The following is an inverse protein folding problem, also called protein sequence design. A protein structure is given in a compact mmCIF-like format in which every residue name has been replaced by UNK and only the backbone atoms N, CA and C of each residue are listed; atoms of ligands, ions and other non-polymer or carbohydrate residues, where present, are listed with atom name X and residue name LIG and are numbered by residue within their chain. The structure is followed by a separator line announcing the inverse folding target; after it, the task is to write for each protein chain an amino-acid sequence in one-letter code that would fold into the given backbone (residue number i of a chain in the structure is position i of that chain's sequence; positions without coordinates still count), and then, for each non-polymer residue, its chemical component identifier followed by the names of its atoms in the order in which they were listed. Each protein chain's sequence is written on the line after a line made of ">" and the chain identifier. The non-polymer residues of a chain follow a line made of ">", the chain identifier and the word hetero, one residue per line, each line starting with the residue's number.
data_IF_507239005264
#
_entry.id   IF_507239005264
#
_cell.length_a   1.000
_cell.length_b   1.000
_cell.length_c   1.000
_cell.angle_alpha   90.00
_cell.angle_beta   90.00
_cell.angle_gamma   90.00
#
_symmetry.space_group_name_H-M   'P 1'
#
loop_
_entity.id
_entity.type
_entity.pdbx_description
1 polymer ?
#
# COMPACT_ATOMS: atom_id res chain seq x y z
N UNK A 1 2.66 20.61 -10.05
CA UNK A 1 3.79 20.52 -9.20
C UNK A 1 4.11 18.81 -8.76
N UNK A 2 3.04 18.58 -8.54
CA UNK A 2 2.98 16.87 -8.31
C UNK A 2 3.07 16.24 -9.12
N UNK A 3 2.62 15.67 -10.30
CA UNK A 3 3.08 14.69 -11.35
C UNK A 3 4.29 14.54 -11.47
N UNK A 4 5.50 15.53 -11.76
CA UNK A 4 6.72 15.36 -11.85
C UNK A 4 7.36 14.37 -10.43
N UNK A 5 6.99 14.39 -9.51
CA UNK A 5 7.29 13.69 -8.20
C UNK A 5 6.78 12.22 -8.75
N UNK A 6 5.70 11.63 -8.92
CA UNK A 6 4.99 11.11 -9.83
C UNK A 6 5.04 9.83 -10.85
N UNK A 7 5.85 11.04 -11.66
CA UNK A 7 6.62 10.40 -13.17
C UNK A 7 7.92 10.34 -13.05
N UNK A 8 8.78 10.24 -11.70
CA UNK A 8 9.68 9.76 -11.79
C UNK A 8 9.93 8.18 -12.25
N UNK A 9 11.25 8.02 -13.48
CA UNK A 9 11.34 6.04 -13.85
C UNK A 9 11.70 5.85 -12.60
N UNK A 10 12.78 6.46 -11.10
CA UNK A 10 12.43 5.61 -10.02
C UNK A 10 11.60 4.61 -9.78
N UNK A 11 10.48 5.17 -10.10
CA UNK A 11 9.53 4.14 -9.64
C UNK A 11 8.80 3.09 -10.14
N UNK A 12 8.96 3.17 -11.85
CA UNK A 12 9.11 1.59 -12.03
C UNK A 12 10.17 0.58 -11.86
N UNK A 13 11.90 1.51 -11.36
CA UNK A 13 12.95 0.49 -11.38
C UNK A 13 12.60 0.18 -9.84
N UNK A 14 11.86 1.26 -9.01
CA UNK A 14 11.60 0.48 -7.52
C UNK A 14 10.35 -0.61 -7.61
N UNK A 15 9.32 -0.34 -8.04
CA UNK A 15 8.09 -1.79 -8.56
C UNK A 15 8.81 -2.78 -8.39
N UNK A 16 9.82 -3.16 -8.85
CA UNK A 16 10.75 -4.71 -9.08
C UNK A 16 10.61 -5.22 -8.16
N UNK A 17 11.59 -4.34 -7.40
CA UNK A 17 11.77 -4.62 -5.57
C UNK A 17 10.68 -4.76 -4.69
N UNK A 18 9.83 -3.67 -5.28
CA UNK A 18 8.26 -3.45 -3.93
C UNK A 18 7.94 -4.91 -3.66
N UNK A 19 7.69 -5.83 -5.12
CA UNK A 19 6.87 -7.12 -4.71
C UNK A 19 7.29 -8.04 -3.44
N UNK A 20 9.03 -8.69 -3.74
CA UNK A 20 9.68 -8.90 -3.15
C UNK A 20 9.80 -8.44 -1.25
N UNK A 21 9.50 -6.95 -1.40
CA UNK A 21 10.09 -6.35 0.07
C UNK A 21 8.21 -6.33 0.95
N UNK A 22 7.59 -5.89 -0.13
CA UNK A 22 6.07 -6.32 -0.06
C UNK A 22 5.14 -7.85 0.59
N UNK A 23 6.12 -8.47 0.14
CA UNK A 23 5.84 -9.99 0.30
C UNK A 23 6.62 -10.34 1.81
N UNK A 24 7.77 -9.84 2.26
CA UNK A 24 8.26 -10.04 3.53
C UNK A 24 7.48 -9.22 4.69
N UNK A 25 7.27 -8.17 4.16
CA UNK A 25 6.82 -7.33 5.11
C UNK A 25 4.91 -7.84 5.82
N UNK A 26 4.39 -8.33 4.38
CA UNK A 26 3.41 -8.82 5.23
C UNK A 26 3.12 -10.48 5.80
N UNK A 27 4.18 -11.13 5.38
CA UNK A 27 4.56 -12.25 6.52
C UNK A 27 4.83 -11.95 7.55
N UNK A 28 5.76 -10.31 8.04
CA UNK A 28 5.91 -10.07 9.17
C UNK A 28 5.33 -9.70 9.86
N UNK A 29 4.33 -9.11 9.32
CA UNK A 29 2.75 -8.69 9.63
C UNK A 29 2.15 -9.70 10.27
N UNK A 30 1.56 -10.34 9.21
CA UNK A 30 0.70 -11.58 9.77
C UNK A 30 1.33 -12.40 11.26
N UNK A 31 2.47 -13.03 10.85
CA UNK A 31 3.37 -13.77 12.29
C UNK A 31 3.04 -12.81 13.47
N UNK A 32 3.28 -11.69 13.77
CA UNK A 32 3.01 -10.73 14.57
C UNK A 32 1.52 -10.55 14.92
N UNK A 33 0.65 -10.46 14.08
CA UNK A 33 -0.96 -10.28 14.46
C UNK A 33 -1.10 -12.09 14.91
N UNK A 34 -0.57 -13.27 14.09
CA UNK A 34 -1.37 -14.33 15.05
C UNK A 34 -0.63 -14.52 16.34
N UNK A 35 0.93 -14.20 16.38
CA UNK A 35 1.55 -14.22 18.22
C UNK A 35 0.84 -13.10 18.85
N UNK A 36 0.04 -12.05 18.42
CA UNK A 36 -0.84 -10.83 19.42
C UNK A 36 -2.12 -11.82 19.73
N UNK A 37 -2.67 -12.78 18.88
CA UNK A 37 -3.64 -13.56 18.86
C UNK A 37 -3.69 -14.70 19.71
N UNK A 38 -2.88 -15.02 19.54
CA UNK A 38 -2.33 -16.65 20.07
C UNK A 38 -2.05 -15.76 21.95
N UNK A 39 -1.08 -14.58 22.50
CA UNK A 39 -1.27 -13.85 23.24
C UNK A 39 -2.17 -13.86 24.30
N UNK A 40 -3.43 -13.03 23.90
CA UNK A 40 -4.41 -12.34 23.79
C UNK A 40 -5.34 -13.94 24.41
N UNK A 41 -5.21 -14.92 23.34
CA UNK A 41 -6.35 -16.00 23.93
C UNK A 41 -5.52 -16.30 25.28
N UNK A 42 -4.36 -16.73 25.11
CA UNK A 42 -3.65 -17.22 26.62
C UNK A 42 -3.72 -16.62 27.66
N UNK A 43 -3.77 -15.12 27.48
CA UNK A 43 -3.73 -14.74 28.51
C UNK A 43 -5.28 -14.21 29.39
N UNK A 44 -6.57 -13.96 28.41
CA UNK A 44 -7.89 -14.29 28.17
C UNK A 44 -7.76 -15.82 28.96
N UNK A 45 -7.70 -16.51 29.09
CA UNK A 45 -7.98 -17.92 29.61
C UNK A 45 -7.38 -18.04 30.63
N UNK A 46 -6.00 -17.71 31.26
CA UNK A 46 -5.38 -17.81 32.42
C UNK A 46 -6.10 -17.00 33.48
N UNK A 47 -6.81 -15.53 32.80
CA UNK A 47 -7.00 -14.65 33.69
C UNK A 47 -8.52 -14.71 34.20
N UNK A 48 -9.08 -15.80 33.33
CA UNK A 48 -10.73 -15.92 33.36
C UNK A 48 -10.32 -17.55 34.67
N UNK A 49 -9.56 -18.39 34.19
CA UNK A 49 -9.24 -19.30 35.32
C UNK A 49 -8.80 -18.49 37.12
N UNK A 50 -8.22 -17.89 36.56
CA UNK A 50 -7.64 -17.39 38.50
C UNK A 50 -8.52 -16.50 39.01
N UNK A 51 -9.36 -15.71 38.22
CA UNK A 51 -10.51 -15.23 38.59
C UNK A 51 -11.54 -16.10 39.63
N UNK A 52 -11.95 -17.71 38.81
CA UNK A 52 -12.68 -18.55 39.72
C UNK A 52 -12.10 -19.28 40.90
N UNK A 53 -10.59 -19.24 40.90
CA UNK A 53 -10.14 -20.17 41.98
C UNK A 53 -9.29 -19.15 43.13
N UNK A 54 -9.58 -17.41 43.15
CA UNK A 54 -9.41 -16.39 44.31
C UNK A 54 -7.87 -16.63 45.03
N UNK A 55 -6.90 -16.97 43.97
CA UNK A 55 -5.74 -17.26 44.03
C UNK A 55 -4.54 -15.80 44.53
N UNK A 56 -4.87 -15.60 45.36
CA UNK A 56 -3.68 -13.71 45.49
C UNK A 56 -3.77 -12.82 44.36
N UNK A 57 -4.42 -11.61 45.33
CA UNK A 57 -4.51 -10.38 44.42
C UNK A 57 -3.69 -9.65 43.72
N UNK A 58 -1.78 -10.01 43.59
CA UNK A 58 -0.84 -9.75 43.63
C UNK A 58 -0.11 -10.47 41.88
N UNK A 59 -1.19 -12.45 41.84
CA UNK A 59 -0.63 -12.69 40.47
C UNK A 59 -1.50 -11.95 39.73
N UNK A 60 -2.78 -11.77 39.98
CA UNK A 60 -4.04 -11.18 39.61
C UNK A 60 -3.62 -9.86 38.34
N UNK A 61 -3.36 -9.00 39.28
CA UNK A 61 -2.75 -7.64 38.25
C UNK A 61 -1.68 -7.38 37.58
N UNK A 62 -0.61 -9.02 38.14
CA UNK A 62 0.22 -9.39 36.89
C UNK A 62 -0.10 -9.82 35.79
N UNK A 63 -1.28 -10.39 35.47
CA UNK A 63 -1.86 -10.65 34.55
C UNK A 63 -2.39 -9.69 33.81
N UNK A 64 -3.51 -9.67 34.18
CA UNK A 64 -4.35 -8.39 34.14
C UNK A 64 -3.62 -6.94 33.02
N UNK A 65 -2.20 -6.66 33.42
CA UNK A 65 -1.41 -6.12 32.98
C UNK A 65 -0.98 -6.97 31.43
N UNK A 66 -0.81 -7.67 31.50
CA UNK A 66 -0.50 -8.58 30.45
C UNK A 66 -1.24 -9.13 29.89
N UNK A 67 -2.42 -9.26 29.93
CA UNK A 67 -3.61 -8.69 29.16
C UNK A 67 -4.00 -7.69 28.05
N UNK A 68 -3.91 -6.79 28.71
CA UNK A 68 -4.02 -5.22 28.06
C UNK A 68 -2.87 -4.92 26.92
N UNK A 69 -1.69 -5.47 27.35
CA UNK A 69 -0.65 -5.13 26.56
C UNK A 69 -0.73 -6.08 25.24
N UNK A 70 -1.14 -7.45 25.59
CA UNK A 70 -1.65 -8.18 24.05
C UNK A 70 -3.08 -7.62 23.39
N UNK A 71 -3.78 -6.86 23.91
CA UNK A 71 -5.17 -6.43 23.40
C UNK A 71 -4.12 -5.66 22.65
N UNK A 72 -3.75 -4.29 23.24
CA UNK A 72 -3.40 -3.33 22.14
C UNK A 72 -2.21 -3.79 21.25
N UNK A 73 -1.62 -4.66 21.14
CA UNK A 73 -0.53 -5.39 20.42
C UNK A 73 -1.34 -5.84 19.48
N UNK A 74 -2.59 -6.44 19.52
CA UNK A 74 -3.45 -7.09 18.33
C UNK A 74 -4.22 -6.16 17.51
N UNK A 75 -4.85 -4.68 18.46
CA UNK A 75 -5.17 -3.95 16.88
C UNK A 75 -4.07 -3.22 16.68
N UNK A 76 -3.20 -2.50 16.88
CA UNK A 76 -1.84 -2.24 16.17
C UNK A 76 -1.39 -3.36 15.32
N UNK A 77 -0.89 -4.62 15.17
CA UNK A 77 -0.71 -5.55 14.55
C UNK A 77 -1.89 -5.54 13.27
N UNK A 78 -3.19 -5.89 13.49
CA UNK A 78 -4.64 -5.70 12.64
C UNK A 78 -4.37 -4.63 11.89
N UNK A 79 -4.58 -3.34 12.77
CA UNK A 79 -4.63 -2.20 12.19
C UNK A 79 -3.45 -1.71 11.19
N UNK A 80 -2.18 -2.34 11.33
CA UNK A 80 -1.20 -2.10 10.22
C UNK A 80 -1.63 -3.35 8.68
N UNK A 81 -1.65 -4.19 9.12
CA UNK A 81 -1.93 -5.25 8.17
C UNK A 81 -3.12 -4.30 6.96
N UNK A 82 -4.31 -3.66 7.70
CA UNK A 82 -4.89 -3.20 7.05
C UNK A 82 -4.11 -2.24 6.34
N UNK A 83 -3.71 -1.07 7.04
CA UNK A 83 -3.01 -0.30 6.15
C UNK A 83 -1.96 -0.58 5.11
N UNK A 84 -1.32 -1.75 5.50
CA UNK A 84 -0.54 -1.73 4.69
C UNK A 84 -1.21 -2.25 3.23
N UNK A 85 -2.21 -2.97 3.37
CA UNK A 85 -2.76 -3.59 1.77
C UNK A 85 -3.67 -2.27 1.50
N UNK A 86 -4.21 -1.08 1.86
CA UNK A 86 -4.88 0.18 1.44
C UNK A 86 -3.88 1.19 1.18
N UNK A 87 -2.50 0.95 1.57
CA UNK A 87 -1.43 1.89 0.67
C UNK A 87 -0.73 0.80 -0.71
N UNK A 88 -0.78 0.01 -0.09
CA UNK A 88 0.03 -0.79 -1.80
C UNK A 88 -1.38 -0.62 -2.75
N UNK A 89 -2.64 -1.08 -2.45
CA UNK A 89 -3.91 -0.57 -3.73
C UNK A 89 -3.69 1.31 -3.71
N UNK A 90 -3.36 2.54 -3.03
CA UNK A 90 -3.39 3.66 -3.50
C UNK A 90 -2.30 3.36 -4.22
N UNK A 91 -1.18 2.69 -3.81
CA UNK A 91 0.53 3.37 -4.92
C UNK A 91 0.26 2.38 -6.02
N UNK A 92 -0.43 1.66 -6.22
CA UNK A 92 -0.42 0.75 -7.49
C UNK A 92 -1.60 1.74 -8.15
N UNK A 93 -2.65 2.02 -7.87
CA UNK A 93 -4.16 2.78 -8.52
C UNK A 93 -2.87 4.27 -9.12
N UNK A 94 -2.56 4.99 -7.94
CA UNK A 94 -1.54 5.98 -8.47
C UNK A 94 -0.69 6.11 -9.66
N UNK A 95 0.25 4.69 -9.52
CA UNK A 95 1.31 4.23 -10.47
C UNK A 95 0.08 4.59 -12.20
N UNK A 96 -0.70 3.59 -11.79
CA UNK A 96 -1.82 3.43 -13.16
C UNK A 96 -2.37 4.95 -13.54
N UNK A 97 -2.58 5.59 -12.69
CA UNK A 97 -3.32 6.83 -12.97
C UNK A 97 -1.79 7.83 -13.81
N UNK A 98 -0.98 7.30 -13.16
CA UNK A 98 0.35 8.72 -13.14
C UNK A 98 0.54 8.07 -15.05
N UNK A 99 0.56 6.72 -15.44
CA UNK A 99 0.92 6.04 -16.69
C UNK A 99 -0.27 6.50 -17.57
N UNK A 100 -1.35 6.42 -17.48
CA UNK A 100 -2.31 6.85 -18.20
C UNK A 100 -2.61 8.59 -18.69
N UNK A 101 -2.00 9.55 -17.81
CA UNK A 101 -1.92 10.70 -17.82
C UNK A 101 -0.34 10.74 -19.28
N UNK A 102 0.61 10.36 -18.79
CA UNK A 102 1.71 10.18 -19.69
C UNK A 102 1.51 9.87 -21.48
N UNK A 103 0.31 8.66 -21.25
CA UNK A 103 0.15 8.38 -22.14
C UNK A 103 -0.80 9.13 -23.20
N UNK A 104 -1.63 9.55 -22.93
CA UNK A 104 -2.57 10.78 -22.92
C UNK A 104 -1.96 12.19 -23.67
N UNK A 105 -0.74 12.42 -23.12
CA UNK A 105 -0.08 14.01 -23.51
C UNK A 105 0.82 13.49 -24.72
N UNK A 106 0.72 12.41 -25.03
CA UNK A 106 1.85 11.73 -25.86
C UNK A 106 1.32 11.60 -26.73
N UNK A 107 -0.14 10.98 -26.50
CA UNK A 107 -1.15 11.06 -28.14
C UNK A 107 -1.61 11.84 -28.14
N UNK A 108 -2.06 13.33 -27.82
CA UNK A 108 -2.26 14.87 -27.98
C UNK A 108 -1.13 15.00 -28.83
N UNK A 109 0.11 14.97 -28.26
CA UNK A 109 1.43 15.65 -29.19
C UNK A 109 1.58 14.76 -30.27
N UNK A 110 1.14 13.40 -30.63
CA UNK A 110 1.20 12.70 -31.47
C UNK A 110 0.37 12.93 -32.68
N UNK A 111 -0.83 13.43 -32.29
CA UNK A 111 -2.35 13.59 -33.00
C UNK A 111 -1.47 14.93 -34.22
N UNK A 112 -1.47 16.36 -32.64
CA UNK A 112 -0.73 17.61 -33.43
C UNK A 112 0.23 17.08 -34.48
N UNK A 113 1.22 16.82 -34.38
CA UNK A 113 2.59 16.37 -35.36
C UNK A 113 1.87 16.22 -36.56
N UNK A 114 0.66 15.01 -36.49
CA UNK A 114 0.73 14.14 -37.94
C UNK A 114 -0.23 15.01 -38.40
N UNK A 115 -1.49 16.26 -37.49
CA UNK A 115 -2.05 16.81 -38.06
C UNK A 115 -1.35 18.18 -39.06
N UNK A 116 -0.04 18.81 -37.94
CA UNK A 116 0.73 19.80 -38.57
C UNK A 116 1.66 19.01 -39.98
N UNK A 117 1.95 17.56 -39.98
CA UNK A 117 2.75 17.39 -41.40
C UNK A 117 1.50 17.38 -42.14
N UNK A 118 0.68 16.50 -42.13
CA UNK A 118 -1.03 16.60 -43.23
C UNK A 118 -0.95 18.07 -43.41
N UNK A 119 -0.95 19.02 -42.84
CA UNK A 119 -1.54 20.55 -43.30
C UNK A 119 -0.21 21.34 -44.34
N UNK A 120 0.93 20.56 -43.69
CA UNK A 120 2.47 20.87 -44.68
C UNK A 120 2.38 20.08 -46.01
N UNK A 121 1.71 18.80 -45.94
CA UNK A 121 1.73 18.19 -46.65
C UNK A 121 0.53 18.66 -48.35
N UNK A 122 -0.68 19.47 -47.14
CA UNK A 122 -1.01 19.48 -48.35
C UNK A 122 -1.12 20.68 -49.23
N UNK A 123 -0.65 22.03 -48.05
CA UNK A 123 -0.42 23.24 -48.50
C UNK A 123 0.56 23.18 -49.56
N UNK A 124 1.62 22.09 -49.70
CA UNK A 124 2.67 21.97 -50.94
C UNK A 124 2.57 21.46 -51.46
N UNK A 125 1.64 20.18 -51.59
CA UNK A 125 0.67 20.11 -52.84
C UNK A 125 -0.10 20.75 -53.93
N UNK A 126 -0.41 21.62 -52.85
CA UNK A 126 -1.62 23.02 -53.64
C UNK A 126 -0.16 23.62 -54.24
N UNK A 127 0.66 24.41 -53.79
CA UNK A 127 2.04 25.35 -54.42
C UNK A 127 2.39 24.18 -55.99
N UNK A 128 3.01 22.72 -55.69
CA UNK A 128 2.73 22.83 -57.05
C UNK A 128 1.85 22.40 -58.15
N UNK A 129 0.59 22.28 -57.85
CA UNK A 129 -0.43 22.49 -58.96
C UNK A 129 -0.51 23.70 -59.18
N UNK A 130 -0.37 24.70 -58.93
CA UNK A 130 -0.43 26.16 -59.43
C UNK A 130 0.68 26.45 -60.34
#
# INVERSE_FOLDING_TARGET
>A
RWQKIFMISLWSKLAFFWNKAFLTIIILLIVLFFDAVREVKKYSAVYASERVVNVNTSAYDHIQMKLFRSQRNLYISGFSLFLWLVLRRIVTLLTQLAKGMITQVALETQVNNTTEAAKKYLTENEKLQQ
#
